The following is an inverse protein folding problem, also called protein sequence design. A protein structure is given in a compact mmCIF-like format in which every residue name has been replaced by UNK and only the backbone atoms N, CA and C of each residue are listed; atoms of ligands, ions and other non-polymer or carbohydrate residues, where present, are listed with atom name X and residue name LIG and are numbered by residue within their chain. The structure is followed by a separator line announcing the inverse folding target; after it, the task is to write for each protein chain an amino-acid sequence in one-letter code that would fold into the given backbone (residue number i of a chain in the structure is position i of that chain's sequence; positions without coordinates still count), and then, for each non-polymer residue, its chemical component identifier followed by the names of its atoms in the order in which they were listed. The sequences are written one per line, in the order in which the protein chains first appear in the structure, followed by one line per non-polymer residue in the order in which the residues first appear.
data_IF_041024381387
#
_entry.id   IF_041024381387
#
_cell.length_a   1.000
_cell.length_b   1.000
_cell.length_c   1.000
_cell.angle_alpha   90.00
_cell.angle_beta   90.00
_cell.angle_gamma   90.00
#
_symmetry.space_group_name_H-M   'P 1'
#
loop_
_entity.id
_entity.type
_entity.pdbx_description
1 polymer ?
#
# COMPACT_ATOMS: atom_id res chain seq x y z
N UNK A 1 -19.10 6.46 9.15
CA UNK A 1 -18.63 4.91 8.86
C UNK A 1 -19.37 3.98 9.86
N UNK A 2 -19.68 4.28 10.99
CA UNK A 2 -19.91 3.69 12.61
C UNK A 2 -21.66 3.45 11.86
N UNK A 3 -22.02 4.18 11.89
CA UNK A 3 -23.43 3.86 11.47
C UNK A 3 -23.88 3.13 10.39
N UNK A 4 -22.87 3.64 9.34
CA UNK A 4 -23.32 2.24 7.93
C UNK A 4 -22.86 0.92 7.96
N UNK A 5 -21.50 0.74 9.17
CA UNK A 5 -20.95 -0.80 9.61
C UNK A 5 -22.30 -2.08 10.48
N UNK A 6 -22.81 -0.72 11.52
CA UNK A 6 -23.41 -1.13 12.44
C UNK A 6 -25.16 -1.25 11.72
N UNK A 7 -25.33 -0.74 10.42
CA UNK A 7 -27.13 -1.09 10.09
C UNK A 7 -26.47 -2.58 8.53
N UNK A 8 -25.17 -2.42 8.31
CA UNK A 8 -25.03 -3.09 7.36
C UNK A 8 -24.89 -4.55 7.97
N UNK A 9 -24.16 -4.93 9.09
CA UNK A 9 -23.97 -5.97 9.75
C UNK A 9 -25.06 -6.18 10.37
N UNK A 10 -26.31 -5.63 10.94
CA UNK A 10 -27.72 -6.25 11.15
C UNK A 10 -28.62 -6.99 10.13
N UNK A 11 -28.84 -5.62 8.79
CA UNK A 11 -29.55 -6.40 7.79
C UNK A 11 -28.76 -6.96 6.73
N UNK A 12 -27.28 -6.65 6.59
CA UNK A 12 -26.67 -6.96 5.08
C UNK A 12 -25.50 -8.13 5.17
N UNK A 13 -25.66 -8.79 6.64
CA UNK A 13 -24.75 -9.77 6.59
C UNK A 13 -24.61 -10.89 5.52
N UNK A 14 -25.55 -11.40 5.43
CA UNK A 14 -25.68 -12.58 3.79
C UNK A 14 -25.53 -12.16 2.85
N UNK A 15 -25.15 -10.59 2.71
CA UNK A 15 -24.92 -9.99 1.29
C UNK A 15 -23.23 -9.93 1.09
N UNK A 16 -22.77 -9.50 2.28
CA UNK A 16 -21.49 -9.19 2.62
C UNK A 16 -20.02 -10.25 2.20
N UNK A 17 -20.68 -11.43 1.58
CA UNK A 17 -19.52 -12.30 0.97
C UNK A 17 -19.77 -12.01 -0.32
N UNK A 18 -20.41 -10.97 -0.72
CA UNK A 18 -20.36 -10.77 -2.39
C UNK A 18 -20.00 -9.87 -2.57
N UNK A 19 -20.24 -8.65 -1.43
CA UNK A 19 -19.20 -7.59 -1.30
C UNK A 19 -17.58 -7.47 -1.06
N UNK A 20 -17.52 -8.61 -0.19
CA UNK A 20 -15.71 -9.07 0.14
C UNK A 20 -15.14 -8.95 -1.35
N UNK A 21 -15.97 -10.26 -1.98
CA UNK A 21 -15.47 -10.92 -3.32
C UNK A 21 -15.64 -9.71 -4.63
N UNK A 22 -16.54 -8.62 -4.37
CA UNK A 22 -16.53 -7.66 -5.32
C UNK A 22 -14.99 -6.67 -4.98
N UNK A 23 -15.12 -6.18 -4.32
CA UNK A 23 -13.95 -5.41 -3.45
C UNK A 23 -12.26 -5.85 -3.94
N UNK A 24 -12.91 -7.64 -3.80
CA UNK A 24 -11.21 -7.79 -3.85
C UNK A 24 -10.92 -7.93 -5.40
N UNK A 25 -11.96 -8.31 -6.57
CA UNK A 25 -11.44 -8.07 -7.85
C UNK A 25 -11.50 -6.33 -8.05
N UNK A 26 -12.00 -5.20 -7.38
CA UNK A 26 -11.45 -3.96 -8.12
C UNK A 26 -10.46 -3.64 -7.09
N UNK A 27 -9.97 -3.76 -5.82
CA UNK A 27 -8.17 -3.36 -5.68
C UNK A 27 -7.43 -4.17 -5.97
N UNK A 28 -7.58 -5.82 -7.33
CA UNK A 28 -6.47 -6.02 -7.93
C UNK A 28 -6.53 -4.77 -9.42
N UNK A 29 -7.69 -4.92 -9.67
CA UNK A 29 -7.70 -3.40 -10.75
C UNK A 29 -7.09 -2.08 -10.27
N UNK A 30 -6.89 -1.44 -9.16
CA UNK A 30 -7.22 -0.18 -8.86
C UNK A 30 -5.25 -0.23 -8.24
N UNK A 31 -4.75 -1.58 -8.18
CA UNK A 31 -3.38 -2.04 -8.37
C UNK A 31 -2.79 -1.73 -9.41
N UNK A 32 -3.20 -2.42 -10.38
CA UNK A 32 -3.01 -2.37 -11.70
C UNK A 32 -2.90 -0.69 -12.15
N UNK A 33 -4.02 -0.46 -12.45
CA UNK A 33 -4.60 0.98 -12.35
C UNK A 33 -3.49 1.79 -12.05
N UNK A 34 -2.54 1.83 -11.05
CA UNK A 34 -1.75 2.38 -9.99
C UNK A 34 -0.65 2.71 -10.32
N UNK A 35 -0.25 1.25 -10.69
CA UNK A 35 1.30 0.88 -11.16
C UNK A 35 1.62 1.51 -12.43
N UNK A 36 0.72 1.00 -13.22
CA UNK A 36 0.74 0.96 -15.00
C UNK A 36 1.22 2.57 -15.67
N UNK A 37 0.27 3.24 -15.39
CA UNK A 37 0.44 4.48 -15.63
C UNK A 37 1.88 5.20 -15.30
N UNK A 38 2.13 4.92 -13.87
CA UNK A 38 3.51 5.92 -13.24
C UNK A 38 4.51 5.15 -14.27
N UNK A 39 4.60 3.44 -14.46
CA UNK A 39 5.54 3.21 -15.29
C UNK A 39 5.68 3.88 -16.85
N UNK A 40 4.54 4.18 -17.41
CA UNK A 40 4.37 5.02 -19.03
C UNK A 40 5.03 6.11 -18.54
N UNK A 41 4.88 6.51 -17.89
CA UNK A 41 4.45 8.39 -17.52
C UNK A 41 5.69 9.08 -16.86
N UNK A 42 6.14 8.13 -15.91
CA UNK A 42 7.39 9.43 -14.81
C UNK A 42 8.46 8.82 -15.02
N UNK A 43 9.13 10.12 -14.38
CA UNK A 43 10.70 9.87 -15.12
C UNK A 43 11.50 9.01 -13.86
N UNK A 44 12.61 8.29 -14.35
CA UNK A 44 13.05 7.05 -13.38
C UNK A 44 14.32 7.52 -12.74
N UNK A 45 14.62 7.36 -11.23
CA UNK A 45 15.46 7.65 -11.26
C UNK A 45 16.83 6.68 -10.98
N UNK A 46 18.10 7.28 -10.73
CA UNK A 46 19.21 6.18 -11.15
C UNK A 46 19.22 5.43 -9.68
N UNK A 47 19.86 3.91 -10.28
CA UNK A 47 19.98 2.81 -9.42
C UNK A 47 20.82 3.62 -8.17
N UNK A 48 21.79 3.79 -8.47
CA UNK A 48 22.48 4.65 -7.24
C UNK A 48 21.48 5.17 -6.36
N UNK A 49 20.86 6.36 -6.65
CA UNK A 49 20.18 7.01 -6.12
C UNK A 49 18.91 6.00 -5.09
N UNK A 50 18.33 5.33 -5.65
CA UNK A 50 17.22 4.52 -4.93
C UNK A 50 18.23 3.58 -4.05
N UNK A 51 19.13 3.04 -4.17
CA UNK A 51 19.24 1.64 -3.08
C UNK A 51 20.44 2.41 -1.96
N UNK A 52 21.23 3.82 -2.49
CA UNK A 52 22.69 4.28 -1.97
C UNK A 52 21.86 5.29 -0.81
N UNK A 53 21.24 6.23 -1.73
CA UNK A 53 20.69 7.30 -0.63
C UNK A 53 20.08 7.01 -0.07
N UNK A 54 20.16 7.23 1.66
CA UNK A 54 19.00 7.26 2.64
C UNK A 54 18.94 9.04 3.33
N UNK A 55 17.92 9.34 3.31
CA UNK A 55 17.85 11.00 3.86
C UNK A 55 16.66 10.96 4.56
N UNK A 56 17.01 11.10 6.18
CA UNK A 56 16.32 11.01 6.96
C UNK A 56 15.98 12.92 7.37
N UNK A 57 14.89 13.34 6.54
CA UNK A 57 13.84 14.46 6.26
C UNK A 57 13.22 14.48 7.99
N UNK A 58 13.05 14.00 8.55
CA UNK A 58 12.31 13.90 9.51
C UNK A 58 12.91 14.31 11.12
N UNK A 59 14.55 14.35 11.19
CA UNK A 59 15.03 15.14 12.03
C UNK A 59 15.34 14.24 12.78
N UNK A 60 15.08 12.88 12.49
CA UNK A 60 15.12 11.66 13.70
C UNK A 60 17.08 11.85 13.99
N UNK A 61 17.69 11.24 15.43
CA UNK A 61 19.16 11.40 15.79
C UNK A 61 19.83 10.82 14.95
N UNK A 62 18.90 9.27 13.84
CA UNK A 62 20.04 8.90 12.97
C UNK A 62 18.87 8.20 11.85
N UNK A 63 19.47 7.82 10.95
CA UNK A 63 18.81 7.23 10.15
C UNK A 63 18.57 5.51 10.39
N UNK A 64 18.85 4.97 10.91
CA UNK A 64 18.49 3.69 11.88
C UNK A 64 16.28 4.36 12.33
N UNK A 65 16.98 4.96 13.62
CA UNK A 65 15.61 5.70 14.21
C UNK A 65 15.30 5.93 13.09
N UNK A 66 15.28 6.68 12.23
CA UNK A 66 14.60 6.96 10.97
C UNK A 66 13.64 5.91 10.49
N UNK A 67 13.92 5.02 10.24
CA UNK A 67 13.36 3.40 9.86
C UNK A 67 12.42 2.95 10.30
N UNK A 68 12.87 2.88 12.02
CA UNK A 68 12.30 2.50 13.07
C UNK A 68 11.35 2.44 13.23
N UNK A 69 10.81 4.27 13.04
CA UNK A 69 9.70 5.20 13.42
C UNK A 69 8.68 5.11 11.43
N UNK A 70 9.60 5.35 10.60
CA UNK A 70 8.77 5.09 9.41
C UNK A 70 8.06 3.76 8.75
N UNK A 71 8.69 2.83 9.73
CA UNK A 71 7.73 1.42 9.73
C UNK A 71 6.26 1.62 10.32
N UNK A 72 6.13 2.42 11.34
CA UNK A 72 4.83 2.43 11.79
C UNK A 72 3.53 2.19 11.31
N UNK A 73 3.64 3.11 9.91
CA UNK A 73 2.65 3.32 9.16
C UNK A 73 2.58 1.85 8.43
N UNK A 74 3.84 1.28 8.22
CA UNK A 74 3.81 0.03 7.19
C UNK A 74 2.95 -1.07 8.31
N UNK A 75 3.56 -1.12 9.46
CA UNK A 75 2.89 -2.20 10.27
C UNK A 75 1.72 -2.14 10.81
N UNK A 76 0.53 -1.21 10.73
CA UNK A 76 -0.48 -0.77 10.98
C UNK A 76 -1.46 -0.78 9.84
N UNK A 77 -0.70 -0.94 8.06
CA UNK A 77 -1.24 -2.19 7.20
C UNK A 77 -1.83 -3.16 7.50
N UNK A 78 -0.73 -3.67 8.42
CA UNK A 78 -0.68 -5.32 8.14
C UNK A 78 -2.35 -5.80 9.41
N UNK A 79 -3.30 -4.68 10.16
CA UNK A 79 -3.89 -4.93 10.77
C UNK A 79 -5.13 -5.90 10.17
N UNK A 80 -5.82 -6.88 11.07
CA UNK A 80 -6.34 -7.87 11.04
C UNK A 80 -6.39 -9.33 10.26
N UNK A 81 -4.66 -9.39 10.06
CA UNK A 81 -4.32 -10.55 9.76
C UNK A 81 -4.88 -11.99 10.89
N UNK A 82 -4.96 -11.83 11.49
CA UNK A 82 -4.80 -12.52 12.47
C UNK A 82 -7.00 -12.96 12.62
N UNK A 83 -7.46 -12.18 11.95
CA UNK A 83 -8.89 -12.36 11.75
C UNK A 83 -9.82 -13.61 11.78
N UNK A 84 -8.90 -14.59 10.34
CA UNK A 84 -9.40 -16.21 10.48
C UNK A 84 -9.24 -16.69 11.98
N UNK A 85 -8.17 -16.29 12.57
CA UNK A 85 -7.82 -16.78 13.96
C UNK A 85 -9.43 -16.90 14.74
N UNK A 86 -10.27 -15.33 14.45
CA UNK A 86 -11.14 -15.19 15.16
C UNK A 86 -12.47 -16.43 14.96
N UNK A 87 -12.39 -16.16 13.76
CA UNK A 87 -13.37 -17.17 13.37
C UNK A 87 -13.03 -18.47 12.74
N UNK A 88 -12.04 -19.05 13.67
CA UNK A 88 -11.62 -20.50 14.00
C UNK A 88 -12.83 -21.71 13.77
N UNK A 89 -13.94 -21.32 14.44
CA UNK A 89 -14.85 -22.30 14.67
C UNK A 89 -15.35 -22.44 12.81
N UNK A 90 -15.41 -21.33 12.27
CA UNK A 90 -16.49 -21.50 10.64
C UNK A 90 -15.32 -22.36 9.53
N UNK A 91 -14.01 -22.68 10.29
CA UNK A 91 -12.89 -22.96 9.14
C UNK A 91 -12.93 -24.48 9.43
N UNK A 92 -12.83 -25.08 8.10
CA UNK A 92 -12.80 -26.38 8.08
C UNK A 92 -11.17 -26.68 8.29
N UNK A 93 -11.64 -27.49 9.11
CA UNK A 93 -9.98 -27.73 9.88
C UNK A 93 -8.91 -26.65 9.86
N UNK A 94 -9.35 -26.25 10.89
CA UNK A 94 -8.89 -24.97 11.38
C UNK A 94 -7.24 -24.65 11.64
N UNK A 95 -7.19 -25.88 12.44
CA UNK A 95 -5.91 -26.42 12.95
C UNK A 95 -4.65 -26.24 12.41
N UNK A 96 -4.96 -26.80 10.35
CA UNK A 96 -3.79 -26.49 9.42
C UNK A 96 -4.58 -25.41 8.23
N UNK A 97 -5.72 -24.87 8.49
CA UNK A 97 -5.89 -24.10 7.65
C UNK A 97 -5.51 -22.55 7.85
N UNK A 98 -5.56 -22.52 9.13
CA UNK A 98 -5.79 -20.74 9.56
C UNK A 98 -4.31 -20.80 9.48
N UNK A 99 -3.27 -20.94 10.32
CA UNK A 99 -1.88 -20.84 9.99
C UNK A 99 -1.30 -20.58 8.79
N UNK A 100 -1.76 -21.67 7.89
CA UNK A 100 -1.32 -21.30 6.40
C UNK A 100 -2.12 -20.13 5.49
N UNK A 101 -3.49 -19.78 5.95
CA UNK A 101 -3.67 -18.63 5.39
C UNK A 101 -3.30 -17.56 5.67
N UNK A 102 -3.06 -17.02 7.23
CA UNK A 102 -2.43 -16.15 7.55
C UNK A 102 -1.06 -15.91 6.60
N UNK A 103 -0.10 -17.08 6.66
CA UNK A 103 0.96 -17.32 5.88
C UNK A 103 1.02 -16.43 4.05
N UNK A 104 -0.06 -17.02 3.77
CA UNK A 104 -0.22 -16.74 2.86
C UNK A 104 -0.60 -15.17 2.32
N UNK A 105 -1.93 -15.08 3.16
CA UNK A 105 -1.84 -13.48 3.24
C UNK A 105 -0.57 -12.52 3.10
N UNK A 106 0.27 -12.83 4.01
CA UNK A 106 1.27 -11.91 5.09
C UNK A 106 2.38 -12.04 3.67
N UNK A 107 2.35 -13.33 2.72
CA UNK A 107 3.10 -12.86 1.78
C UNK A 107 2.37 -12.61 0.48
N UNK A 108 1.94 -12.66 0.13
CA UNK A 108 0.72 -11.78 -0.91
C UNK A 108 0.78 -10.64 -0.63
N UNK A 109 0.72 -10.06 0.41
CA UNK A 109 0.43 -8.18 0.96
C UNK A 109 2.10 -7.72 0.45
N UNK A 110 2.99 -8.77 0.89
CA UNK A 110 4.38 -8.62 0.59
C UNK A 110 4.68 -7.94 -1.16
N UNK A 111 4.33 -9.36 -1.24
CA UNK A 111 4.32 -9.49 -2.92
C UNK A 111 3.96 -8.43 -3.76
N UNK A 112 2.67 -7.94 -3.24
CA UNK A 112 2.11 -6.60 -3.90
C UNK A 112 2.78 -5.35 -3.59
N UNK A 113 2.80 -5.11 -2.30
CA UNK A 113 3.29 -4.44 -1.58
C UNK A 113 4.62 -3.43 -1.67
N UNK A 114 6.03 -4.69 -1.99
CA UNK A 114 7.49 -4.39 -1.71
C UNK A 114 7.33 -3.86 -3.83
N UNK A 115 6.86 -4.15 -5.37
CA UNK A 115 6.82 -3.57 -6.31
C UNK A 115 5.96 -2.04 -6.54
N UNK A 116 5.40 -1.89 -5.78
CA UNK A 116 4.59 -0.44 -5.73
C UNK A 116 5.38 0.31 -4.99
N UNK A 117 6.10 0.03 -3.88
CA UNK A 117 7.54 0.66 -3.03
C UNK A 117 8.34 0.87 -3.83
N UNK A 118 8.70 0.19 -4.67
CA UNK A 118 9.57 0.20 -5.27
C UNK A 118 9.36 1.17 -6.87
N UNK A 119 8.47 1.30 -7.03
CA UNK A 119 7.72 1.74 -8.42
C UNK A 119 8.17 3.10 -7.83
N UNK A 120 7.26 3.57 -6.69
CA UNK A 120 7.71 4.86 -6.01
C UNK A 120 8.57 5.34 -5.62
N UNK A 121 10.21 4.52 -5.46
CA UNK A 121 11.23 5.05 -4.93
C UNK A 121 12.62 5.34 -6.45
N UNK A 122 11.90 4.39 -7.67
CA UNK A 122 12.61 4.57 -8.88
C UNK A 122 11.80 5.86 -9.73
N UNK A 123 10.66 6.38 -9.23
CA UNK A 123 10.12 7.41 -9.87
C UNK A 123 9.93 8.71 -9.17
N UNK A 124 10.40 8.81 -8.45
CA UNK A 124 10.53 10.25 -7.69
C UNK A 124 12.19 10.39 -7.59
N UNK A 125 12.90 11.19 -8.49
CA UNK A 125 14.05 11.61 -8.79
C UNK A 125 14.32 12.82 -7.78
N UNK A 126 13.46 13.30 -7.86
CA UNK A 126 13.92 14.80 -6.65
C UNK A 126 12.85 15.24 -5.64
N UNK A 127 13.57 14.26 -4.42
CA UNK A 127 12.45 14.39 -3.26
C UNK A 127 11.99 15.62 -3.14
N UNK A 128 13.07 16.71 -3.19
CA UNK A 128 13.34 18.41 -2.64
C UNK A 128 11.22 18.80 -3.24
N UNK A 129 11.33 18.34 -4.42
CA UNK A 129 10.28 18.93 -5.45
C UNK A 129 9.41 18.21 -4.99
N UNK A 130 8.91 17.11 -4.87
CA UNK A 130 8.25 16.41 -4.15
C UNK A 130 7.50 16.83 -2.97
N UNK A 131 8.38 16.95 -1.77
CA UNK A 131 8.03 17.59 -1.17
C UNK A 131 7.51 19.04 -0.54
N UNK A 132 7.84 19.92 -2.16
CA UNK A 132 7.14 20.88 -2.09
C UNK A 132 5.86 21.27 -3.10
N UNK A 133 5.49 20.05 -3.22
CA UNK A 133 4.29 19.92 -4.04
C UNK A 133 2.79 20.29 -3.73
N UNK A 134 1.72 20.93 -4.18
CA UNK A 134 0.97 20.94 -2.96
C UNK A 134 -0.17 19.68 -3.26
N UNK A 135 0.08 18.62 -3.73
CA UNK A 135 -0.92 17.24 -3.91
C UNK A 135 -0.44 16.81 -2.56
N UNK A 136 0.84 17.26 -1.84
CA UNK A 136 1.20 16.04 -0.58
C UNK A 136 1.38 14.83 -1.12
N UNK A 137 0.92 14.37 -2.35
CA UNK A 137 0.61 12.52 -2.70
C UNK A 137 1.65 12.55 -3.67
N UNK A 138 2.88 11.83 -3.47
CA UNK A 138 4.29 11.65 -4.28
C UNK A 138 4.15 10.68 -5.55
N UNK A 139 2.71 10.06 -5.46
CA UNK A 139 2.63 8.97 -6.74
C UNK A 139 1.54 10.28 -7.34
N UNK A 140 0.91 11.36 -7.42
CA UNK A 140 0.23 12.29 -8.01
C UNK A 140 1.67 13.48 -8.60
N UNK A 141 2.04 13.85 -7.72
CA UNK A 141 3.47 14.46 -8.33
C UNK A 141 3.45 13.88 -9.40
N UNK A 142 4.46 12.68 -9.15
CA UNK A 142 5.03 12.02 -10.22
C UNK A 142 4.27 12.03 -11.61
N UNK A 143 2.76 11.92 -11.46
CA UNK A 143 2.06 11.99 -13.30
C UNK A 143 2.16 13.45 -13.28
N UNK A 144 2.30 14.37 -12.69
CA UNK A 144 1.88 15.90 -13.20
C UNK A 144 3.26 16.45 -13.28
N UNK A 145 4.15 16.22 -12.89
CA UNK A 145 5.41 16.70 -13.49
C UNK A 145 5.85 16.14 -14.93
N UNK A 146 5.51 15.63 -15.26
CA UNK A 146 5.31 15.66 -17.13
C UNK A 146 4.23 16.45 -17.92
N UNK A 147 3.45 16.29 -17.43
CA UNK A 147 2.38 17.51 -17.64
C UNK A 147 2.84 18.68 -17.93
N UNK A 148 3.24 19.09 -16.89
CA UNK A 148 3.65 20.58 -16.91
C UNK A 148 5.40 21.09 -18.07
N UNK A 149 5.60 19.84 -17.70
CA UNK A 149 6.63 19.52 -18.80
C UNK A 149 6.62 19.87 -19.99
N UNK A 150 5.30 18.75 -20.43
CA UNK A 150 5.09 19.31 -21.99
C UNK A 150 4.23 20.26 -22.54
N UNK A 151 3.74 21.53 -21.31
CA UNK A 151 3.15 22.79 -21.46
C UNK A 151 4.34 23.81 -21.62
N UNK A 152 5.39 23.54 -21.31
CA UNK A 152 6.72 24.78 -21.56
C UNK A 152 7.39 24.60 -22.53
#
# INVERSE_FOLDING_TARGET
MVVIAYVTNIYGAKVLPYWQNAFFVLHILVYFAYIVPIWVSAPIASHSQVWTEFRNEGGWSSTGLAVLVGQLTGISEQVGIDTTAHMSEEVKNASRTIPKTILIVYVLNFVLLFPALLTICYHMPNLDDALADTTTYPAIYVRTARLLRDLA
#
